data_IF_980190274183
#
_entry.id   IF_980190274183
#
_cell.length_a   1.000
_cell.length_b   1.000
_cell.length_c   1.000
_cell.angle_alpha   90.00
_cell.angle_beta   90.00
_cell.angle_gamma   90.00
#
_symmetry.space_group_name_H-M   'P 1'
#
loop_
_entity.id
_entity.type
_entity.pdbx_description
1 polymer ?
#
# COMPACT_ATOMS: atom_id res chain seq x y z
N UNK A 1 4.92 -0.27 19.60
CA UNK A 1 4.85 0.49 18.97
C UNK A 1 6.42 0.35 17.94
N UNK A 2 5.99 0.64 16.33
CA UNK A 2 7.68 0.30 15.13
C UNK A 2 7.41 1.55 14.92
N UNK A 3 8.96 2.70 15.37
CA UNK A 3 9.06 3.68 14.88
C UNK A 3 10.30 3.83 13.77
N UNK A 4 10.19 4.71 12.77
CA UNK A 4 11.67 5.10 12.07
C UNK A 4 11.91 6.65 12.54
N UNK A 5 13.14 7.02 12.57
CA UNK A 5 13.88 8.19 12.45
C UNK A 5 14.08 8.58 11.07
N UNK A 6 13.83 9.70 10.31
CA UNK A 6 13.86 10.11 9.44
C UNK A 6 14.80 11.84 9.20
N UNK A 7 16.22 11.79 8.63
CA UNK A 7 16.59 13.39 8.64
C UNK A 7 16.35 13.74 7.26
N UNK A 8 16.04 15.21 7.54
CA UNK A 8 15.56 16.15 6.29
C UNK A 8 16.44 16.93 6.13
N UNK A 9 17.07 16.89 4.91
CA UNK A 9 17.86 18.79 4.47
C UNK A 9 16.96 19.50 4.07
N UNK A 10 16.70 20.59 4.88
CA UNK A 10 16.29 21.69 4.37
C UNK A 10 16.78 22.51 3.17
N UNK A 11 16.24 22.31 2.04
CA UNK A 11 16.90 23.20 1.13
C UNK A 11 15.77 24.64 0.76
N UNK A 12 16.18 25.47 -0.04
CA UNK A 12 15.87 27.11 0.04
C UNK A 12 13.73 26.99 -0.64
N UNK A 13 13.61 25.47 -0.87
CA UNK A 13 11.86 25.77 -0.77
C UNK A 13 11.43 25.45 -0.08
N UNK A 14 11.69 24.92 1.19
CA UNK A 14 11.20 24.60 2.52
C UNK A 14 10.40 25.71 2.88
N UNK A 15 11.68 26.91 2.90
CA UNK A 15 11.65 28.50 3.68
C UNK A 15 10.70 29.31 3.39
N UNK A 16 9.45 28.64 2.07
CA UNK A 16 8.44 29.32 1.91
C UNK A 16 7.60 28.27 2.64
N UNK A 17 7.47 27.21 2.97
CA UNK A 17 6.56 26.50 3.30
C UNK A 17 6.69 26.75 4.97
N UNK A 18 7.46 27.17 5.23
CA UNK A 18 7.81 27.66 6.27
C UNK A 18 7.07 29.05 6.62
N UNK A 19 7.40 29.85 5.69
CA UNK A 19 6.27 31.12 6.00
C UNK A 19 4.60 31.05 6.05
N UNK A 20 4.34 29.80 5.40
CA UNK A 20 2.60 30.11 5.26
C UNK A 20 2.33 28.83 6.45
N UNK A 21 3.11 27.76 7.04
CA UNK A 21 2.76 26.56 7.95
C UNK A 21 2.86 27.23 9.23
N UNK A 22 3.92 28.19 9.62
CA UNK A 22 4.75 28.28 10.80
C UNK A 22 4.83 29.49 11.11
N UNK A 23 4.03 30.58 11.40
CA UNK A 23 4.50 32.07 11.64
C UNK A 23 4.91 32.27 13.13
N UNK A 24 4.87 31.45 13.51
CA UNK A 24 5.35 31.50 15.77
C UNK A 24 6.52 30.49 16.02
N UNK A 25 7.32 29.98 15.65
CA UNK A 25 7.96 29.01 16.40
C UNK A 25 9.18 29.87 17.26
N UNK A 26 9.28 30.11 18.55
CA UNK A 26 10.07 30.75 19.09
C UNK A 26 11.04 29.78 19.36
N UNK A 27 12.36 29.77 19.76
CA UNK A 27 13.42 29.14 19.88
C UNK A 27 13.38 28.18 21.13
N UNK A 28 13.32 27.23 21.35
CA UNK A 28 13.37 26.28 22.96
C UNK A 28 14.83 25.60 22.50
N UNK A 29 15.74 25.71 23.76
CA UNK A 29 16.83 24.77 23.97
C UNK A 29 16.58 23.60 24.59
N UNK A 30 16.89 22.10 23.39
CA UNK A 30 16.06 21.26 24.31
C UNK A 30 18.16 20.58 24.36
N UNK A 31 18.54 20.34 25.28
CA UNK A 31 20.04 19.46 25.29
C UNK A 31 19.70 18.16 25.06
N UNK A 32 19.93 17.29 23.98
CA UNK A 32 19.91 15.53 23.99
C UNK A 32 21.43 15.18 25.15
N UNK A 33 21.36 14.00 26.07
CA UNK A 33 22.25 13.65 26.18
C UNK A 33 22.93 12.85 25.88
N UNK A 34 24.11 13.09 25.16
CA UNK A 34 25.08 12.51 24.58
C UNK A 34 25.03 10.67 24.35
N UNK A 35 24.63 10.16 23.01
CA UNK A 35 25.09 8.59 22.57
C UNK A 35 26.16 8.83 21.71
N UNK A 36 27.52 7.55 22.82
CA UNK A 36 28.93 7.81 22.23
C UNK A 36 29.04 7.48 20.56
N UNK A 37 29.77 8.75 19.89
CA UNK A 37 30.23 8.04 18.87
C UNK A 37 31.28 6.89 18.61
N UNK A 38 31.08 5.71 17.71
CA UNK A 38 32.20 5.19 17.44
C UNK A 38 31.46 4.30 15.79
N UNK A 39 32.18 5.33 15.26
CA UNK A 39 32.64 5.23 13.89
C UNK A 39 34.50 5.99 13.44
N UNK A 40 35.51 4.59 13.71
CA UNK A 40 36.86 4.87 13.24
C UNK A 40 37.32 3.20 12.59
N UNK A 41 37.57 2.91 11.41
CA UNK A 41 38.44 2.38 10.86
C UNK A 41 39.33 0.70 11.76
N UNK A 42 39.25 -0.48 11.14
CA UNK A 42 40.26 -0.64 9.73
C UNK A 42 39.49 -1.85 9.11
N UNK A 43 40.35 -1.92 7.91
CA UNK A 43 40.32 -3.02 6.95
C UNK A 43 41.45 -3.99 7.45
N UNK A 44 41.49 -5.15 7.63
CA UNK A 44 42.26 -6.04 7.50
C UNK A 44 41.59 -7.84 7.73
N UNK A 45 41.17 -8.85 6.64
CA UNK A 45 41.53 -10.00 6.72
C UNK A 45 40.68 -11.15 7.46
N UNK A 46 39.95 -11.98 6.83
CA UNK A 46 39.51 -13.25 7.24
C UNK A 46 37.90 -13.21 7.72
N UNK A 47 37.28 -13.77 6.45
CA UNK A 47 36.41 -15.05 7.14
C UNK A 47 35.43 -14.56 8.56
N UNK A 48 34.21 -14.20 8.15
CA UNK A 48 33.00 -14.64 8.68
C UNK A 48 31.51 -13.85 8.68
N UNK A 49 30.32 -14.53 8.88
CA UNK A 49 29.04 -12.83 8.86
C UNK A 49 29.03 -12.73 10.07
N UNK A 50 28.95 -11.16 10.92
CA UNK A 50 27.79 -11.45 11.63
C UNK A 50 26.52 -11.52 11.80
N UNK A 51 24.87 -12.08 12.74
CA UNK A 51 24.00 -11.95 12.53
C UNK A 51 23.24 -10.57 13.44
N UNK A 52 22.21 -10.63 13.03
CA UNK A 52 21.12 -9.79 14.00
C UNK A 52 20.45 -8.01 13.93
N UNK A 53 18.91 -8.42 13.53
CA UNK A 53 18.29 -7.37 13.50
C UNK A 53 18.58 -6.89 14.90
N UNK A 54 18.50 -5.72 15.63
CA UNK A 54 18.36 -4.26 16.45
C UNK A 54 17.24 -4.54 16.66
N UNK A 55 16.57 -5.21 17.92
CA UNK A 55 14.98 -4.34 18.19
C UNK A 55 15.13 -3.61 19.42
N UNK A 56 15.09 -2.19 18.93
CA UNK A 56 14.97 -1.17 20.08
C UNK A 56 13.59 -1.01 21.08
N UNK A 57 13.92 -1.39 22.03
CA UNK A 57 13.16 -1.01 23.25
C UNK A 57 13.24 0.53 23.98
N UNK A 58 12.49 1.32 23.50
CA UNK A 58 12.33 2.43 24.33
C UNK A 58 12.03 2.48 25.83
N UNK A 59 13.08 2.83 26.41
CA UNK A 59 12.42 2.38 27.88
C UNK A 59 11.88 3.57 28.57
N UNK A 60 10.90 4.11 28.77
CA UNK A 60 10.76 5.65 29.67
C UNK A 60 11.22 5.56 30.91
N UNK A 61 12.18 6.48 31.62
CA UNK A 61 12.44 6.93 32.85
C UNK A 61 11.35 7.09 33.85
N UNK A 62 11.03 6.79 35.10
CA UNK A 62 10.03 7.16 35.86
C UNK A 62 10.31 8.75 35.83
N UNK A 63 9.27 9.25 36.37
CA UNK A 63 9.15 10.65 36.77
C UNK A 63 10.38 11.24 37.75
N UNK A 64 11.31 11.68 37.87
CA UNK A 64 12.27 12.25 38.81
C UNK A 64 12.74 13.96 38.55
N UNK A 65 11.25 14.69 38.91
CA UNK A 65 11.71 15.94 39.04
C UNK A 65 12.84 16.92 38.23
N UNK A 66 12.34 17.68 37.41
CA UNK A 66 12.52 19.34 37.22
C UNK A 66 11.20 19.39 36.25
N UNK A 67 10.99 20.44 35.81
CA UNK A 67 10.14 21.34 35.34
C UNK A 67 9.51 20.35 34.24
N UNK A 68 7.63 20.57 34.39
CA UNK A 68 6.84 19.98 33.37
C UNK A 68 6.99 21.28 32.26
N UNK A 69 8.05 20.72 30.87
CA UNK A 69 7.98 21.42 29.83
C UNK A 69 6.58 20.63 29.26
N UNK A 70 5.17 20.80 29.38
CA UNK A 70 3.71 20.50 29.08
C UNK A 70 4.83 20.48 26.98
N UNK A 71 4.71 19.37 26.79
CA UNK A 71 4.42 18.48 25.36
C UNK A 71 3.00 18.84 25.05
N UNK A 72 2.92 20.45 24.47
CA UNK A 72 2.03 20.68 24.33
C UNK A 72 1.33 20.05 22.33
N UNK A 73 0.30 19.63 22.29
CA UNK A 73 0.36 18.84 21.10
C UNK A 73 -0.43 20.74 20.13
N UNK A 74 0.62 21.26 19.48
CA UNK A 74 0.14 22.34 18.54
C UNK A 74 -0.24 21.92 17.22
N UNK A 75 -1.06 20.76 17.18
CA UNK A 75 -1.61 20.65 15.83
C UNK A 75 -2.97 20.38 16.06
N UNK A 76 -4.04 21.33 16.86
CA UNK A 76 -4.76 21.43 16.78
C UNK A 76 -5.42 22.21 15.62
N UNK A 77 -5.24 22.11 14.34
CA UNK A 77 -5.77 22.39 13.71
C UNK A 77 -4.52 22.24 12.36
N UNK A 78 -4.53 21.97 10.83
CA UNK A 78 -3.92 20.34 10.81
C UNK A 78 -3.69 20.43 8.99
N UNK A 79 -2.37 19.66 9.06
CA UNK A 79 -2.68 18.70 7.86
C UNK A 79 -3.66 17.93 8.45
N UNK A 80 -4.59 18.31 7.70
CA UNK A 80 -6.31 17.79 8.31
C UNK A 80 -6.33 18.03 6.31
N UNK A 81 -6.18 17.06 5.52
CA UNK A 81 -7.69 16.87 5.21
C UNK A 81 -7.37 14.71 4.39
N UNK A 82 -5.70 14.72 5.24
CA UNK A 82 -5.39 12.75 4.61
C UNK A 82 -6.82 12.04 5.11
N UNK A 83 -7.15 11.05 4.32
CA UNK A 83 -8.23 10.00 5.03
C UNK A 83 -7.06 9.35 5.93
N UNK A 84 -7.12 9.16 7.37
CA UNK A 84 -6.61 8.91 8.60
C UNK A 84 -6.10 7.43 8.01
N UNK A 85 -6.21 6.60 7.08
CA UNK A 85 -5.63 5.21 6.51
C UNK A 85 -4.51 5.46 5.31
N UNK A 86 -4.69 6.62 4.94
CA UNK A 86 -3.68 6.40 3.69
C UNK A 86 -2.48 7.58 4.15
N UNK A 87 -2.45 8.36 5.89
CA UNK A 87 -1.54 8.96 6.33
C UNK A 87 -0.24 8.35 7.12
N UNK A 88 0.87 8.51 6.68
CA UNK A 88 1.99 8.14 7.36
C UNK A 88 2.35 8.94 8.80
N UNK A 89 1.96 8.25 9.66
CA UNK A 89 2.25 9.07 10.77
C UNK A 89 3.34 9.79 11.75
N UNK A 90 3.48 10.79 11.67
CA UNK A 90 4.42 11.54 12.49
C UNK A 90 3.98 11.73 13.82
N UNK A 91 4.99 11.16 14.75
CA UNK A 91 5.16 10.79 15.46
C UNK A 91 5.68 12.58 16.60
N UNK A 92 6.81 12.98 16.00
CA UNK A 92 7.32 14.16 17.01
C UNK A 92 8.35 14.69 15.44
N UNK A 93 8.74 15.47 15.60
CA UNK A 93 9.52 16.16 15.11
C UNK A 93 11.15 16.56 16.26
N UNK A 94 12.61 16.30 15.52
CA UNK A 94 13.27 17.22 16.05
C UNK A 94 14.19 18.48 15.34
N UNK A 95 14.02 19.57 15.33
CA UNK A 95 14.72 20.69 15.12
C UNK A 95 16.06 21.15 15.61
N UNK A 96 17.35 20.87 14.98
CA UNK A 96 18.65 21.19 15.67
C UNK A 96 19.15 22.03 14.61
N UNK A 97 19.32 23.31 15.08
CA UNK A 97 20.12 24.92 14.56
C UNK A 97 21.37 24.70 15.59
N UNK A 98 22.44 24.54 15.25
CA UNK A 98 24.03 24.78 15.28
C UNK A 98 24.65 25.06 14.65
N UNK A 99 25.73 25.62 15.36
CA UNK A 99 27.00 26.39 14.32
C UNK A 99 27.70 25.43 13.09
N UNK A 100 27.53 24.16 13.81
CA UNK A 100 28.34 22.85 12.66
C UNK A 100 26.96 22.05 11.93
N UNK A 101 26.37 22.57 11.97
CA UNK A 101 25.30 21.86 11.04
C UNK A 101 23.96 22.40 11.04
N UNK A 102 23.65 23.79 9.97
CA UNK A 102 22.94 24.48 9.80
C UNK A 102 21.59 23.71 9.80
N UNK A 103 20.33 24.01 10.08
CA UNK A 103 19.05 23.66 9.62
C UNK A 103 18.30 22.23 9.76
N UNK A 104 19.05 21.68 10.82
CA UNK A 104 18.17 20.02 10.70
C UNK A 104 17.28 19.61 10.64
N UNK A 105 16.45 19.04 10.45
CA UNK A 105 14.87 18.70 11.00
C UNK A 105 15.58 17.17 10.89
N UNK A 106 14.94 16.50 12.20
CA UNK A 106 14.59 14.84 11.74
C UNK A 106 13.26 14.84 12.29
N UNK A 107 12.17 13.91 11.43
CA UNK A 107 11.12 13.73 12.00
C UNK A 107 11.28 11.96 12.41
N UNK A 108 9.97 12.00 13.14
CA UNK A 108 9.97 10.61 13.91
C UNK A 108 8.88 9.72 13.41
N UNK A 109 8.48 8.38 12.24
CA UNK A 109 7.31 8.30 11.25
C UNK A 109 7.10 6.79 12.20
N UNK A 110 5.98 6.42 11.75
CA UNK A 110 5.30 5.33 11.45
C UNK A 110 6.63 4.72 10.58
N UNK A 111 6.40 3.22 11.41
CA UNK A 111 7.65 2.18 10.29
C UNK A 111 6.66 1.44 9.47
N UNK A 112 7.14 1.44 8.27
CA UNK A 112 6.10 0.37 7.14
C UNK A 112 7.09 -0.39 6.50
N UNK A 113 7.15 -1.51 5.83
CA UNK A 113 7.80 -2.24 5.05
C UNK A 113 8.28 -1.25 3.51
N UNK A 114 8.94 -1.56 2.81
CA UNK A 114 9.22 -1.45 1.80
C UNK A 114 8.72 -1.76 0.73
N UNK A 115 8.47 -1.09 -0.21
CA UNK A 115 7.41 -2.25 -1.66
C UNK A 115 8.66 -2.59 -2.49
N UNK A 116 8.61 -4.07 -2.34
CA UNK A 116 10.05 -4.91 -3.31
C UNK A 116 8.39 -5.04 -4.21
N UNK A 117 8.79 -4.92 -5.70
CA UNK A 117 7.74 -5.40 -6.40
C UNK A 117 7.95 -6.99 -7.12
N UNK A 118 9.49 -7.58 -6.56
CA UNK A 118 8.92 -9.04 -6.95
C UNK A 118 7.91 -9.87 -6.10
N UNK A 119 8.26 -9.23 -4.46
CA UNK A 119 7.59 -9.54 -3.18
C UNK A 119 5.97 -9.29 -3.47
N UNK A 120 5.25 -8.46 -4.56
CA UNK A 120 4.17 -7.75 -4.55
C UNK A 120 3.37 -9.25 -5.84
N UNK A 121 4.56 -9.04 -6.70
CA UNK A 121 3.78 -10.62 -7.79
C UNK A 121 3.67 -11.70 -6.90
N UNK A 122 4.10 -11.66 -6.19
CA UNK A 122 3.78 -13.57 -5.48
C UNK A 122 3.24 -13.17 -3.90
N UNK A 123 2.36 -11.79 -3.91
CA UNK A 123 1.05 -11.89 -2.91
C UNK A 123 -0.24 -12.42 -4.07
N UNK A 124 -1.14 -12.08 -3.21
CA UNK A 124 -2.57 -12.55 -3.68
C UNK A 124 -3.35 -11.61 -4.85
N UNK A 125 -3.60 -11.86 -5.48
CA UNK A 125 -4.72 -10.91 -6.65
C UNK A 125 -5.37 -9.71 -5.46
N UNK A 126 -5.78 -10.11 -4.79
CA UNK A 126 -6.25 -9.17 -3.22
C UNK A 126 -5.97 -8.15 -3.17
N UNK A 127 -5.21 -8.74 -2.67
CA UNK A 127 -3.21 -8.15 -1.72
C UNK A 127 -2.53 -7.17 -2.42
N UNK A 128 -2.65 -7.53 -3.71
CA UNK A 128 -2.50 -6.34 -5.01
C UNK A 128 -2.56 -5.61 -5.01
N UNK A 129 -4.77 -5.96 -5.56
CA UNK A 129 -5.01 -4.73 -5.57
C UNK A 129 -5.64 -3.87 -4.17
N UNK A 130 -5.66 -3.93 -3.11
CA UNK A 130 -5.72 -3.41 -1.96
C UNK A 130 -4.33 -2.06 -1.89
N UNK A 131 -3.11 -2.41 -2.60
CA UNK A 131 -2.10 -1.54 -3.04
C UNK A 131 -2.79 -0.68 -3.73
N UNK A 132 -3.00 -0.66 -5.58
CA UNK A 132 -3.75 -0.21 -6.35
C UNK A 132 -4.48 0.76 -6.06
N UNK A 133 -5.53 -0.09 -5.14
CA UNK A 133 -6.65 0.76 -4.47
C UNK A 133 -5.95 2.00 -3.02
N UNK A 134 -5.14 1.83 -2.28
CA UNK A 134 -4.52 2.49 -1.44
C UNK A 134 -3.72 3.39 -1.98
N UNK A 135 -3.22 3.30 -3.36
CA UNK A 135 -2.75 4.19 -4.69
C UNK A 135 -3.79 5.18 -5.08
N UNK A 136 -4.21 5.05 -5.68
CA UNK A 136 -5.80 5.26 -6.35
C UNK A 136 -6.14 6.84 -5.52
N UNK A 137 -6.68 6.12 -4.23
CA UNK A 137 -7.04 7.09 -2.78
C UNK A 137 -5.95 8.09 -2.83
N UNK A 138 -4.68 7.82 -2.39
CA UNK A 138 -3.90 8.68 -1.81
C UNK A 138 -3.65 10.03 -3.27
N UNK A 139 -3.92 9.62 -4.56
CA UNK A 139 -3.92 10.69 -5.60
C UNK A 139 -4.67 11.22 -5.74
N UNK A 140 -6.23 10.75 -5.37
CA UNK A 140 -7.37 11.49 -5.59
C UNK A 140 -7.31 12.38 -4.05
N UNK A 141 -6.76 12.21 -3.33
CA UNK A 141 -6.45 13.15 -2.03
C UNK A 141 -5.83 14.09 -2.10
N UNK A 142 -4.63 13.69 -3.37
CA UNK A 142 -3.84 14.98 -3.86
C UNK A 142 -4.20 15.88 -4.45
N UNK A 143 -4.87 15.36 -5.46
CA UNK A 143 -5.14 15.99 -7.00
C UNK A 143 -6.32 17.19 -6.08
N UNK A 144 -7.16 16.84 -4.86
CA UNK A 144 -7.99 17.66 -4.33
C UNK A 144 -7.74 18.09 -2.87
N UNK A 145 -6.22 17.86 -2.72
CA UNK A 145 -5.79 18.98 -1.67
C UNK A 145 -6.19 20.50 -1.04
N UNK A 146 -6.56 20.64 -0.17
CA UNK A 146 -7.19 21.63 0.48
C UNK A 146 -6.10 22.97 -0.61
N UNK A 147 -4.85 22.25 -0.06
CA UNK A 147 -3.81 23.54 -0.69
C UNK A 147 -3.50 23.32 -2.17
N UNK A 148 -4.74 23.15 -3.38
CA UNK A 148 -4.50 23.20 -4.51
C UNK A 148 -3.71 21.54 -4.96
N UNK A 149 -3.76 20.98 -5.95
CA UNK A 149 -3.47 19.72 -7.06
C UNK A 149 -1.83 19.21 -6.19
N UNK A 150 -1.36 18.52 -5.90
CA UNK A 150 -0.73 18.47 -5.25
C UNK A 150 0.30 17.42 -6.28
N UNK A 151 1.17 17.46 -7.17
CA UNK A 151 2.53 16.64 -7.78
C UNK A 151 3.29 16.04 -6.91
N UNK A 152 3.76 14.75 -7.23
CA UNK A 152 4.52 14.52 -6.60
C UNK A 152 5.92 13.96 -7.64
N UNK A 153 6.74 14.97 -6.96
CA UNK A 153 8.34 15.02 -8.48
C UNK A 153 8.72 13.72 -8.37
N UNK A 154 9.24 13.06 -7.36
CA UNK A 154 10.05 11.76 -7.07
C UNK A 154 8.77 10.85 -6.88
N UNK A 155 7.77 10.33 -7.75
CA UNK A 155 7.13 9.31 -7.70
C UNK A 155 8.10 7.65 -8.54
N UNK A 156 8.57 7.45 -7.27
CA UNK A 156 9.12 5.99 -7.31
C UNK A 156 8.65 5.16 -6.69
N UNK A 157 8.24 4.02 -6.59
CA UNK A 157 8.15 2.77 -5.54
C UNK A 157 8.86 2.67 -4.85
N UNK A 158 9.99 3.04 -4.14
CA UNK A 158 10.58 3.00 -3.30
C UNK A 158 10.54 4.34 -2.46
N UNK A 159 9.32 5.26 -3.12
CA UNK A 159 8.99 6.49 -2.20
C UNK A 159 7.42 6.12 -1.42
N UNK A 160 7.28 5.15 -1.29
CA UNK A 160 6.22 4.73 -0.81
C UNK A 160 6.56 3.00 0.39
N UNK A 161 5.62 2.61 1.08
CA UNK A 161 5.38 1.79 2.40
C UNK A 161 4.60 0.82 2.40
N UNK A 162 4.54 -0.17 2.78
CA UNK A 162 2.98 -1.01 3.55
C UNK A 162 3.30 -0.65 4.61
N UNK A 163 2.01 -0.14 5.11
CA UNK A 163 1.97 -0.49 6.80
C UNK A 163 0.39 -1.11 6.73
N UNK A 164 0.16 -1.91 7.14
CA UNK A 164 -1.01 -3.09 7.24
C UNK A 164 -1.88 -3.09 6.43
N UNK A 165 -1.30 -3.43 5.39
CA UNK A 165 -1.63 -3.51 3.94
C UNK A 165 -1.58 -2.73 3.27
N UNK A 166 -1.75 -1.54 3.74
CA UNK A 166 -1.90 -0.18 3.01
C UNK A 166 -0.95 0.65 2.16
N UNK A 167 -1.15 1.18 1.03
CA UNK A 167 0.22 1.57 0.49
C UNK A 167 0.12 3.38 1.21
N UNK A 168 1.51 3.61 1.93
CA UNK A 168 1.62 4.90 2.21
C UNK A 168 2.98 5.90 1.65
N UNK A 169 2.83 6.99 1.35
CA UNK A 169 3.99 7.88 0.88
C UNK A 169 4.52 8.40 2.22
N UNK A 170 6.16 8.34 1.94
CA UNK A 170 7.21 8.36 3.22
C UNK A 170 7.79 9.48 3.27
N UNK A 171 7.68 10.04 1.54
CA UNK A 171 8.94 11.75 1.42
C UNK A 171 7.73 12.09 0.83
N UNK A 172 7.77 13.74 0.96
CA UNK A 172 6.67 14.12 0.67
C UNK A 172 7.55 15.63 0.82
N UNK A 173 9.20 15.98 0.35
CA UNK A 173 9.51 16.91 0.41
C UNK A 173 9.91 17.52 -1.01
N UNK A 174 9.85 16.44 -1.64
CA UNK A 174 9.84 16.60 -3.09
C UNK A 174 8.50 16.76 -4.11
N UNK A 175 7.16 17.47 -3.46
CA UNK A 175 5.96 17.64 -3.64
C UNK A 175 6.15 19.17 -4.13
N UNK A 176 5.39 19.51 -5.05
CA UNK A 176 4.59 20.51 -5.63
C UNK A 176 3.17 21.10 -5.76
N UNK A 177 2.49 22.07 -5.33
CA UNK A 177 1.23 22.32 -5.29
C UNK A 177 1.23 23.21 -6.80
N UNK A 178 2.18 23.97 -7.15
CA UNK A 178 1.94 24.97 -8.43
C UNK A 178 1.43 24.20 -9.42
N UNK A 179 0.28 24.21 -10.20
CA UNK A 179 0.22 24.05 -11.75
C UNK A 179 1.62 24.60 -12.96
N UNK A 180 2.06 24.54 -14.08
CA UNK A 180 2.88 25.01 -14.80
C UNK A 180 2.02 25.79 -15.37
N UNK A 181 2.96 27.16 -15.64
CA UNK A 181 2.46 28.36 -16.34
C UNK A 181 2.81 28.14 -17.39
N UNK A 182 1.57 28.44 -18.18
CA UNK A 182 1.90 28.19 -20.38
C UNK A 182 1.16 29.81 -20.84
N UNK A 183 1.23 29.87 -21.70
CA UNK A 183 0.90 30.62 -23.05
C UNK A 183 0.21 29.95 -23.95
N UNK A 184 0.54 28.98 -24.29
CA UNK A 184 -0.32 27.60 -25.00
C UNK A 184 0.15 26.04 -24.52
N UNK A 185 -0.75 25.52 -25.40
CA UNK A 185 -0.80 23.97 -25.44
C UNK A 185 0.60 23.25 -25.34
N UNK A 186 1.06 23.94 -26.15
CA UNK A 186 2.14 23.17 -26.48
C UNK A 186 3.59 23.63 -24.95
N UNK A 187 3.11 24.44 -24.10
CA UNK A 187 3.72 24.69 -22.82
C UNK A 187 3.43 23.82 -22.01
N UNK A 188 2.30 23.36 -22.18
CA UNK A 188 2.08 21.59 -21.45
C UNK A 188 2.32 20.92 -21.65
N UNK A 189 3.01 20.24 -22.46
CA UNK A 189 3.60 18.90 -22.39
C UNK A 189 4.10 18.17 -21.17
N UNK A 190 4.14 17.09 -21.59
CA UNK A 190 4.62 15.88 -20.57
C UNK A 190 5.13 14.64 -21.00
N UNK A 191 6.46 14.49 -20.92
CA UNK A 191 6.99 13.69 -21.62
C UNK A 191 7.44 12.37 -20.39
N UNK A 192 7.22 11.21 -20.96
CA UNK A 192 7.36 10.01 -19.99
C UNK A 192 8.24 8.79 -21.57
N UNK A 193 9.00 8.13 -20.90
CA UNK A 193 9.71 7.00 -21.71
C UNK A 193 9.28 6.34 -22.62
N UNK A 194 7.60 5.86 -22.41
CA UNK A 194 6.88 5.49 -23.56
C UNK A 194 6.26 6.11 -24.06
N UNK A 195 5.21 7.30 -23.91
CA UNK A 195 4.61 7.99 -24.13
C UNK A 195 4.54 9.60 -23.73
N UNK A 196 4.23 10.28 -24.94
CA UNK A 196 4.00 11.59 -24.53
C UNK A 196 2.59 12.54 -24.59
N UNK A 197 1.81 13.41 -23.92
CA UNK A 197 0.83 14.21 -23.87
C UNK A 197 1.00 15.53 -23.92
N UNK A 198 0.23 16.05 -24.42
CA UNK A 198 -0.10 17.81 -24.52
C UNK A 198 -1.45 17.88 -23.33
N UNK A 199 -1.50 18.92 -22.73
CA UNK A 199 -2.72 19.22 -21.96
C UNK A 199 -2.75 20.13 -22.53
N UNK A 200 -4.45 20.80 -22.15
CA UNK A 200 -5.06 22.20 -22.76
C UNK A 200 -4.40 23.27 -21.22
N UNK A 201 -3.53 24.63 -21.97
CA UNK A 201 -3.39 25.63 -21.42
C UNK A 201 -4.90 26.27 -21.13
N UNK A 202 -5.11 26.82 -19.64
CA UNK A 202 -6.37 27.31 -19.02
C UNK A 202 -5.89 29.14 -19.24
N UNK A 203 -6.97 29.76 -19.15
CA UNK A 203 -7.33 30.64 -19.52
C UNK A 203 -6.43 31.76 -18.60
N UNK A 204 -6.27 31.13 -17.33
CA UNK A 204 -5.29 31.70 -16.39
C UNK A 204 -3.72 31.52 -16.37
N UNK A 205 -3.46 30.80 -17.08
CA UNK A 205 -2.47 30.84 -18.19
C UNK A 205 -1.60 30.02 -17.23
N UNK A 206 -2.15 28.93 -17.00
CA UNK A 206 -2.31 27.45 -16.03
C UNK A 206 -2.15 26.30 -16.99
N UNK A 207 -1.36 25.00 -16.90
CA UNK A 207 -1.28 23.73 -17.46
C UNK A 207 -2.68 23.29 -16.69
N UNK A 208 -3.85 22.69 -17.22
CA UNK A 208 -5.23 21.88 -16.44
C UNK A 208 -5.04 20.62 -16.03
N UNK A 209 -4.67 20.36 -15.24
CA UNK A 209 -4.65 19.78 -14.18
C UNK A 209 -3.28 18.62 -14.21
N UNK A 210 -2.02 19.40 -14.80
CA UNK A 210 -0.48 18.86 -14.65
C UNK A 210 -0.09 17.64 -13.69
N UNK A 211 -0.38 18.23 -12.92
CA UNK A 211 -0.34 17.76 -11.63
C UNK A 211 -0.66 16.15 -11.11
N UNK A 212 -2.31 15.92 -11.16
CA UNK A 212 -2.75 14.98 -11.27
C UNK A 212 -2.63 13.95 -12.37
N UNK A 213 -2.67 14.57 -13.34
CA UNK A 213 -2.25 13.57 -14.70
C UNK A 213 -0.66 12.79 -14.92
N UNK A 214 0.42 14.08 -14.00
CA UNK A 214 1.43 12.94 -13.91
C UNK A 214 1.56 12.26 -12.58
N UNK A 215 1.43 12.65 -11.53
CA UNK A 215 0.87 11.16 -10.71
C UNK A 215 0.21 10.04 -11.10
N UNK A 216 -1.06 10.58 -11.85
CA UNK A 216 -2.16 9.24 -12.39
C UNK A 216 -1.36 8.45 -13.24
N UNK A 217 -0.51 8.95 -14.22
CA UNK A 217 0.61 8.42 -15.17
C UNK A 217 1.65 7.38 -14.43
N UNK A 218 2.36 8.03 -13.34
CA UNK A 218 3.19 7.39 -13.04
C UNK A 218 2.60 6.17 -11.74
N UNK A 219 1.69 6.24 -11.30
CA UNK A 219 1.14 5.02 -10.44
C UNK A 219 0.21 4.16 -12.14
N UNK A 220 -0.19 4.59 -13.01
CA UNK A 220 -0.03 3.41 -14.14
C UNK A 220 1.51 3.00 -14.28
N UNK A 221 2.03 3.39 -14.85
CA UNK A 221 3.55 2.63 -15.42
C UNK A 221 4.72 1.82 -14.19
N UNK A 222 3.85 2.19 -13.03
CA UNK A 222 5.00 1.66 -11.81
C UNK A 222 3.91 0.51 -11.47
N UNK A 223 2.42 0.40 -11.10
CA UNK A 223 1.86 -0.21 -10.46
C UNK A 223 0.81 -0.84 -11.08
N UNK A 224 -0.64 -0.28 -11.78
CA UNK A 224 -1.03 -0.83 -12.67
C UNK A 224 -1.04 -1.73 -13.49
N UNK A 225 -0.46 -1.68 -14.33
CA UNK A 225 0.26 -2.53 -15.30
C UNK A 225 0.86 -3.68 -15.05
N UNK A 226 1.01 -4.23 -13.97
CA UNK A 226 1.73 -5.06 -13.20
C UNK A 226 1.08 -5.84 -11.78
N UNK A 227 0.28 -4.82 -11.11
CA UNK A 227 -0.17 -5.60 -10.19
C UNK A 227 -1.78 -5.75 -10.14
N UNK A 228 -2.72 -5.06 -11.51
CA UNK A 228 -3.74 -5.27 -11.66
C UNK A 228 -4.35 -6.53 -12.23
N UNK A 229 -3.77 -6.55 -13.51
CA UNK A 229 -4.41 -7.60 -14.32
C UNK A 229 -3.88 -8.95 -14.02
N UNK A 230 -2.66 -9.24 -13.31
CA UNK A 230 -1.96 -10.77 -13.57
C UNK A 230 -2.37 -11.20 -12.46
N UNK A 231 -3.26 -12.90 -12.81
CA UNK A 231 -4.08 -13.79 -11.99
C UNK A 231 -5.88 -13.02 -11.22
N UNK A 232 -6.02 -11.90 -12.05
CA UNK A 232 -7.20 -11.25 -11.79
C UNK A 232 -8.16 -12.36 -12.26
N UNK A 233 -9.42 -12.53 -11.11
CA UNK A 233 -10.42 -13.20 -11.45
C UNK A 233 -11.09 -12.63 -13.40
N UNK A 234 -11.17 -13.61 -13.76
CA UNK A 234 -11.60 -13.66 -15.43
C UNK A 234 -12.65 -12.91 -15.82
N UNK A 235 -13.63 -12.67 -15.02
CA UNK A 235 -14.53 -11.85 -15.26
C UNK A 235 -14.70 -10.54 -14.76
N UNK A 236 -13.56 -10.37 -14.13
CA UNK A 236 -13.10 -9.00 -13.69
C UNK A 236 -12.31 -8.14 -14.80
N UNK A 237 -11.50 -9.55 -15.37
CA UNK A 237 -10.54 -8.91 -16.36
C UNK A 237 -11.14 -7.69 -17.39
N UNK A 238 -11.84 -7.82 -17.98
CA UNK A 238 -11.93 -6.33 -19.04
C UNK A 238 -12.33 -5.14 -18.78
N UNK A 239 -12.90 -5.29 -17.31
CA UNK A 239 -12.58 -4.03 -16.71
C UNK A 239 -11.76 -3.33 -15.80
N UNK A 240 -10.90 -4.75 -15.44
CA UNK A 240 -9.50 -3.57 -15.67
C UNK A 240 -8.20 -3.52 -16.33
N UNK A 241 -8.95 -3.87 -17.37
CA UNK A 241 -8.12 -3.95 -19.21
C UNK A 241 -8.48 -2.30 -19.17
N UNK A 242 -9.95 -2.01 -18.61
CA UNK A 242 -10.16 -0.92 -19.46
C UNK A 242 -9.87 -0.08 -18.58
N UNK A 243 -9.56 0.31 -17.08
CA UNK A 243 -9.02 1.08 -16.27
C UNK A 243 -7.45 1.18 -16.64
N UNK A 244 -7.09 -0.19 -16.85
CA UNK A 244 -5.05 0.42 -16.90
C UNK A 244 -5.49 0.82 -18.36
N UNK A 245 -5.90 0.24 -19.16
CA UNK A 245 -5.89 1.49 -20.87
C UNK A 245 -6.15 2.63 -20.96
N UNK A 246 -7.31 3.18 -20.25
CA UNK A 246 -7.90 4.55 -20.05
C UNK A 246 -6.76 5.47 -19.30
N UNK A 247 -6.63 4.82 -18.16
CA UNK A 247 -5.49 5.65 -17.18
C UNK A 247 -4.43 5.62 -18.23
N UNK A 248 -3.15 4.75 -18.29
CA UNK A 248 -2.34 4.65 -19.37
C UNK A 248 -2.23 5.72 -20.54
N UNK A 249 -3.59 6.03 -21.26
CA UNK A 249 -3.97 6.37 -22.34
C UNK A 249 -3.78 8.07 -21.80
N UNK A 250 -4.52 8.20 -20.32
CA UNK A 250 -4.94 9.28 -19.74
C UNK A 250 -6.27 9.82 -20.35
N UNK A 251 -6.58 9.08 -20.53
CA UNK A 251 -8.68 9.19 -21.04
C UNK A 251 -8.71 9.67 -19.65
N UNK A 252 -8.57 9.02 -18.73
CA UNK A 252 -9.13 9.44 -17.74
C UNK A 252 -8.82 9.87 -16.63
N UNK A 253 -9.59 10.89 -15.36
CA UNK A 253 -8.98 11.77 -14.48
C UNK A 253 -8.88 10.72 -13.41
N UNK A 254 -8.39 11.28 -12.07
CA UNK A 254 -8.03 10.84 -10.93
C UNK A 254 -9.75 9.94 -10.17
N UNK A 255 -10.95 11.19 -10.63
CA UNK A 255 -12.17 11.15 -10.17
C UNK A 255 -12.29 9.40 -10.95
N UNK A 256 -12.34 9.47 -12.44
CA UNK A 256 -12.87 8.23 -13.13
C UNK A 256 -12.10 6.92 -12.33
N UNK A 257 -10.94 7.27 -12.28
CA UNK A 257 -10.14 5.52 -12.12
C UNK A 257 -10.47 5.38 -10.52
N UNK A 258 -10.23 6.44 -9.69
CA UNK A 258 -10.97 6.04 -8.57
C UNK A 258 -12.08 5.57 -8.37
N UNK A 259 -13.15 5.87 -9.00
CA UNK A 259 -14.75 5.22 -9.22
C UNK A 259 -14.67 3.77 -9.86
N UNK A 260 -13.84 3.52 -10.87
CA UNK A 260 -13.82 2.14 -11.15
C UNK A 260 -13.14 1.58 -10.37
N UNK A 261 -12.51 1.61 -9.63
CA UNK A 261 -11.28 0.82 -9.29
C UNK A 261 -12.20 0.35 -7.43
N UNK A 262 -13.07 1.41 -7.15
CA UNK A 262 -14.34 1.34 -5.85
C UNK A 262 -15.22 0.32 -6.44
N UNK A 263 -15.48 0.25 -7.74
CA UNK A 263 -16.83 0.06 -8.57
C UNK A 263 -15.83 -1.91 -8.74
N UNK A 264 -14.74 -2.00 -8.63
CA UNK A 264 -14.40 -3.53 -8.90
C UNK A 264 -13.97 -3.89 -7.36
N UNK A 265 -13.97 -3.22 -6.75
CA UNK A 265 -14.09 -3.43 -5.00
C UNK A 265 -15.35 -3.64 -4.75
N UNK A 266 -16.26 -3.10 -5.11
CA UNK A 266 -17.67 -3.40 -4.77
C UNK A 266 -18.20 -4.87 -5.55
N UNK A 267 -17.98 -5.17 -7.10
CA UNK A 267 -18.30 -6.09 -7.36
C UNK A 267 -17.44 -7.58 -6.71
N UNK A 268 -15.81 -7.16 -6.48
CA UNK A 268 -15.67 -8.88 -5.92
C UNK A 268 -15.54 -8.73 -4.44
N UNK A 269 -16.10 -7.59 -3.50
CA UNK A 269 -16.73 -7.94 -2.08
C UNK A 269 -18.22 -8.63 -2.30
N UNK A 270 -19.28 -8.40 -2.87
CA UNK A 270 -20.08 -8.36 -3.25
C UNK A 270 -20.53 -9.57 -3.53
N UNK A 271 -19.71 -10.50 -4.34
CA UNK A 271 -19.42 -11.57 -5.38
C UNK A 271 -20.17 -11.69 -6.26
N UNK A 272 -20.83 -10.26 -6.91
CA UNK A 272 -21.51 -10.16 -8.42
C UNK A 272 -20.71 -10.88 -9.41
N UNK A 273 -19.44 -10.65 -9.53
CA UNK A 273 -18.78 -11.05 -10.76
C UNK A 273 -18.75 -12.52 -10.76
N UNK A 274 -19.04 -12.95 -9.96
CA UNK A 274 -19.28 -14.70 -9.46
C UNK A 274 -20.95 -15.20 -10.78
N UNK A 275 -21.70 -14.11 -11.21
CA UNK A 275 -22.76 -14.22 -11.46
C UNK A 275 -22.89 -14.73 -13.04
N UNK A 276 -21.90 -14.75 -13.42
CA UNK A 276 -22.03 -15.44 -15.00
C UNK A 276 -21.05 -16.75 -14.74
N UNK A 277 -20.87 -17.13 -14.20
CA UNK A 277 -19.66 -18.25 -14.70
C UNK A 277 -21.06 -19.25 -14.68
N UNK A 278 -20.75 -19.73 -16.24
CA UNK A 278 -22.05 -20.65 -16.81
C UNK A 278 -21.76 -21.62 -15.75
N UNK A 279 -22.95 -22.10 -15.89
CA UNK A 279 -23.57 -23.78 -15.04
C UNK A 279 -22.60 -24.89 -15.77
N UNK A 280 -21.21 -25.24 -15.28
CA UNK A 280 -20.17 -26.34 -15.05
C UNK A 280 -20.82 -27.38 -14.45
N UNK A 281 -21.00 -28.42 -14.97
CA UNK A 281 -21.37 -29.59 -14.19
C UNK A 281 -20.75 -29.85 -13.10
N UNK A 282 -21.45 -28.97 -11.84
CA UNK A 282 -20.74 -28.81 -10.50
C UNK A 282 -21.01 -30.11 -9.99
N UNK A 283 -19.45 -30.65 -9.53
CA UNK A 283 -19.86 -31.76 -8.81
C UNK A 283 -20.15 -32.31 -7.49
N UNK A 284 -20.90 -33.16 -6.82
CA UNK A 284 -21.44 -33.19 -5.47
C UNK A 284 -20.28 -33.23 -4.33
N UNK A 285 -20.71 -32.33 -3.38
CA UNK A 285 -19.86 -32.52 -2.20
C UNK A 285 -20.50 -32.92 -1.42
N UNK A 286 -19.84 -33.79 -0.04
CA UNK A 286 -20.36 -33.96 1.12
C UNK A 286 -19.88 -33.24 2.02
N UNK A 287 -20.62 -31.88 3.03
CA UNK A 287 -20.44 -31.62 4.03
C UNK A 287 -20.02 -32.78 5.52
N UNK A 288 -18.86 -32.10 5.83
CA UNK A 288 -18.65 -32.82 6.83
C UNK A 288 -18.06 -31.62 8.14
N UNK A 289 -19.19 -31.76 9.06
CA UNK A 289 -19.08 -30.93 10.46
C UNK A 289 -17.90 -30.81 11.21
N UNK A 290 -17.45 -30.34 11.92
CA UNK A 290 -16.22 -30.85 12.78
C UNK A 290 -15.18 -31.31 12.68
N UNK A 291 -14.08 -31.21 11.29
CA UNK A 291 -13.70 -32.15 10.40
C UNK A 291 -12.63 -31.31 9.77
N UNK A 292 -11.43 -31.46 9.67
CA UNK A 292 -10.41 -31.09 9.14
C UNK A 292 -9.70 -32.52 8.37
N UNK A 293 -8.62 -32.33 7.50
CA UNK A 293 -7.76 -32.58 7.15
C UNK A 293 -6.48 -31.99 7.08
N UNK A 294 -5.77 -32.47 7.93
CA UNK A 294 -4.14 -32.34 8.35
C UNK A 294 -3.33 -32.30 7.56
N UNK A 295 -3.22 -33.09 6.29
CA UNK A 295 -2.17 -33.15 5.57
C UNK A 295 -2.13 -31.95 4.11
N UNK A 296 -1.01 -31.10 4.60
CA UNK A 296 -0.74 -29.78 3.32
C UNK A 296 0.09 -30.58 2.29
N UNK A 297 -0.82 -31.25 1.42
CA UNK A 297 -0.39 -32.30 -0.01
C UNK A 297 -0.22 -31.45 -1.17
N UNK A 298 -0.74 -30.27 -0.88
CA UNK A 298 -1.40 -29.59 -2.65
C UNK A 298 -0.65 -28.12 -2.51
N UNK A 299 -0.47 -27.51 -3.10
CA UNK A 299 0.23 -26.23 -3.52
C UNK A 299 -0.41 -25.69 -4.71
N UNK A 300 -0.93 -24.64 -4.76
CA UNK A 300 -1.33 -23.33 -5.36
C UNK A 300 -0.64 -21.91 -5.45
N UNK A 301 -0.47 -21.19 -6.66
CA UNK A 301 0.38 -20.01 -6.70
C UNK A 301 -0.90 -19.45 -7.59
N UNK A 302 -0.82 -17.86 -7.31
CA UNK A 302 -0.48 -17.36 -5.37
C UNK A 302 -1.32 -18.17 -4.70
N UNK A 303 -0.71 -18.14 -3.28
CA UNK A 303 -1.40 -18.30 -2.15
C UNK A 303 -0.87 -17.68 -0.80
N UNK A 304 -2.16 -17.35 0.08
CA UNK A 304 -1.99 -16.82 1.09
C UNK A 304 -1.15 -17.76 2.18
N UNK A 305 -0.66 -18.85 1.56
CA UNK A 305 -0.10 -20.09 2.32
C UNK A 305 1.23 -20.28 2.17
N UNK A 306 2.37 -20.71 2.14
CA UNK A 306 3.28 -20.85 1.41
C UNK A 306 4.10 -22.61 1.41
N UNK A 307 3.11 -23.05 1.87
CA UNK A 307 2.94 -24.88 1.96
C UNK A 307 2.36 -25.76 1.73
N UNK A 308 1.05 -24.81 1.30
CA UNK A 308 -0.43 -25.31 1.10
C UNK A 308 -1.02 -24.54 -0.14
N UNK A 309 -2.27 -24.86 -0.45
CA UNK A 309 -2.92 -23.83 -1.11
C UNK A 309 -4.22 -23.25 -0.45
N UNK A 310 -4.10 -22.37 0.13
CA UNK A 310 -4.87 -21.49 0.74
C UNK A 310 -4.80 -20.14 0.14
N UNK A 311 -6.86 -20.13 -0.55
CA UNK A 311 -7.41 -19.08 -0.87
C UNK A 311 -8.44 -18.60 -0.51
N UNK A 312 -8.82 -17.21 -0.85
CA UNK A 312 -9.63 -16.61 -1.02
C UNK A 312 -11.14 -16.50 -1.50
N UNK A 313 -12.15 -17.08 -0.85
CA UNK A 313 -13.51 -17.03 -1.55
C UNK A 313 -14.28 -16.52 -0.66
N UNK A 314 -15.71 -15.82 -1.83
CA UNK A 314 -17.02 -15.54 -1.39
C UNK A 314 -17.70 -16.51 -0.44
N UNK A 315 -17.86 -17.32 -1.10
CA UNK A 315 -19.04 -18.50 -0.67
C UNK A 315 -18.31 -19.84 -0.87
N UNK A 316 -19.58 -20.99 -0.25
CA UNK A 316 -18.81 -22.07 -0.61
C UNK A 316 -18.97 -22.69 -2.12
N UNK A 317 -19.88 -21.90 -2.80
CA UNK A 317 -20.05 -22.40 -4.30
C UNK A 317 -18.44 -21.72 -5.23
N UNK A 318 -18.22 -20.90 -4.72
CA UNK A 318 -16.80 -20.22 -5.45
C UNK A 318 -15.54 -21.38 -4.71
N UNK A 319 -15.67 -22.01 -3.30
CA UNK A 319 -14.65 -23.11 -3.48
C UNK A 319 -14.85 -24.15 -4.21
N UNK A 320 -16.03 -24.49 -4.47
CA UNK A 320 -16.41 -26.06 -4.99
C UNK A 320 -15.89 -25.43 -6.70
N UNK A 321 -16.15 -24.32 -7.33
CA UNK A 321 -15.64 -24.17 -8.56
C UNK A 321 -14.19 -24.14 -8.80
N UNK A 322 -13.76 -23.42 -7.69
CA UNK A 322 -11.94 -23.53 -7.22
C UNK A 322 -11.97 -25.18 -7.32
N UNK A 323 -11.72 -25.66 -6.63
CA UNK A 323 -11.69 -27.36 -6.18
C UNK A 323 -12.09 -27.76 -7.34
N UNK A 324 -12.97 -27.60 -8.66
CA UNK A 324 -13.31 -28.65 -9.68
C UNK A 324 -12.16 -27.71 -10.53
N UNK A 325 -11.95 -26.78 -10.16
CA UNK A 325 -10.73 -26.47 -11.74
C UNK A 325 -9.08 -26.86 -11.34
N UNK A 326 -9.55 -27.36 -10.06
CA UNK A 326 -8.09 -28.35 -10.00
C UNK A 326 -8.41 -29.87 -9.79
N UNK A 327 -7.96 -30.22 -10.78
CA UNK A 327 -7.80 -31.91 -11.05
C UNK A 327 -7.33 -32.66 -9.86
N UNK A 328 -6.59 -32.04 -9.28
CA UNK A 328 -5.76 -32.47 -7.83
C UNK A 328 -6.32 -32.62 -6.68
N UNK A 329 -7.99 -31.15 -6.47
CA UNK A 329 -8.41 -31.53 -5.59
C UNK A 329 -9.36 -32.29 -5.47
N UNK A 330 -9.63 -32.92 -4.13
CA UNK A 330 -10.22 -33.98 -3.81
C UNK A 330 -11.45 -33.54 -2.72
N UNK A 331 -11.07 -32.45 -1.83
CA UNK A 331 -11.48 -31.77 -0.45
C UNK A 331 -11.57 -30.23 -0.11
N UNK A 332 -12.06 -29.67 0.06
CA UNK A 332 -11.73 -27.99 0.89
C UNK A 332 -11.76 -27.96 2.21
N UNK A 333 -11.40 -27.24 3.10
CA UNK A 333 -11.39 -26.83 4.39
C UNK A 333 -11.38 -25.44 4.42
N UNK A 334 -12.81 -25.06 5.17
CA UNK A 334 -13.48 -23.47 5.67
C UNK A 334 -12.51 -23.19 6.75
N UNK A 335 -11.89 -22.20 6.72
CA UNK A 335 -11.39 -21.31 7.76
C UNK A 335 -12.29 -20.61 8.67
N UNK A 336 -11.95 -20.09 9.86
CA UNK A 336 -12.53 -18.91 10.41
C UNK A 336 -11.96 -17.77 10.39
N UNK A 337 -10.77 -17.75 9.24
CA UNK A 337 -10.29 -16.26 9.12
C UNK A 337 -11.18 -15.74 7.39
N UNK A 338 -10.86 -14.32 7.61
CA UNK A 338 -11.46 -13.41 6.69
C UNK A 338 -9.97 -12.98 6.30
N UNK A 339 -10.53 -12.31 4.88
CA UNK A 339 -9.42 -11.57 4.05
C UNK A 339 -10.08 -10.06 4.42
N UNK A 340 -8.84 -8.55 4.12
CA UNK A 340 -9.68 -7.31 4.27
C UNK A 340 -10.95 -7.21 3.28
N UNK A 341 -11.03 -7.71 2.57
CA UNK A 341 -12.91 -7.64 1.92
C UNK A 341 -13.78 -8.27 2.40
N UNK A 342 -13.39 -9.14 3.70
CA UNK A 342 -14.33 -10.02 4.63
C UNK A 342 -14.47 -11.38 3.61
N UNK A 343 -14.05 -11.78 2.33
CA UNK A 343 -13.77 -13.28 1.69
C UNK A 343 -12.82 -14.05 2.84
N UNK A 344 -14.10 -15.48 2.77
CA UNK A 344 -13.43 -16.52 3.73
C UNK A 344 -12.11 -17.24 3.26
N UNK A 345 -10.94 -17.99 4.13
CA UNK A 345 -9.84 -18.45 3.60
C UNK A 345 -10.17 -19.94 3.68
N UNK A 346 -9.74 -20.23 2.24
CA UNK A 346 -9.94 -21.98 2.67
C UNK A 346 -8.92 -22.63 1.66
N UNK A 347 -8.70 -23.93 2.95
CA UNK A 347 -7.67 -25.05 2.12
C UNK A 347 -8.18 -25.91 1.65
N UNK A 348 -7.65 -26.38 0.13
CA UNK A 348 -7.56 -26.87 -0.89
C UNK A 348 -6.86 -27.83 -0.37
N UNK A 349 -7.47 -29.37 -0.48
CA UNK A 349 -6.86 -30.56 -0.40
C UNK A 349 -7.00 -31.54 -1.37
N UNK A 350 -5.84 -32.45 -1.64
CA UNK A 350 -5.96 -33.06 -2.39
C UNK A 350 -5.96 -34.93 -2.37
N UNK A 351 -6.00 -34.77 -0.77
CA UNK A 351 -6.72 -36.03 0.37
C UNK A 351 -7.71 -35.54 0.86
N UNK A 352 -8.64 -36.48 0.80
CA UNK A 352 -10.06 -37.12 1.39
C UNK A 352 -10.20 -38.44 2.44
N UNK A 353 -9.17 -39.32 2.64
CA UNK A 353 -8.80 -40.20 3.18
C UNK A 353 -8.62 -40.24 4.63
N UNK A 354 -7.97 -38.88 4.96
CA UNK A 354 -7.26 -38.85 6.78
C UNK A 354 -8.43 -37.67 6.92
N UNK A 355 -9.39 -37.59 7.66
CA UNK A 355 -10.73 -36.88 8.40
C UNK A 355 -10.25 -37.06 9.76
N UNK A 356 -9.61 -35.95 10.57
CA UNK A 356 -10.04 -35.78 11.65
C UNK A 356 -10.91 -34.87 12.29
N UNK A 357 -11.32 -34.78 13.64
CA UNK A 357 -12.23 -34.19 13.85
C UNK A 357 -11.69 -33.31 14.31
N UNK A 358 -12.00 -31.93 14.35
CA UNK A 358 -11.86 -30.34 14.38
C UNK A 358 -13.03 -29.50 14.55
N UNK A 359 -13.94 -28.99 16.06
CA UNK A 359 -15.23 -28.77 16.26
C UNK A 359 -15.42 -27.61 15.54
N UNK A 360 -13.31 -26.59 15.22
CA UNK A 360 -13.93 -25.49 14.39
C UNK A 360 -13.85 -25.26 13.14
N UNK A 361 -14.01 -26.25 12.26
CA UNK A 361 -13.35 -26.88 11.14
C UNK A 361 -14.98 -27.49 10.59
N UNK A 362 -15.49 -26.79 8.92
CA UNK A 362 -15.79 -27.69 8.27
C UNK A 362 -15.28 -27.76 6.85
N UNK A 363 -15.13 -29.65 6.56
CA UNK A 363 -14.99 -29.93 5.72
C UNK A 363 -16.01 -30.27 4.44
N UNK A 364 -15.54 -30.32 3.24
CA UNK A 364 -16.03 -30.55 1.92
C UNK A 364 -15.72 -31.44 1.34
N UNK A 365 -15.82 -32.32 1.34
CA UNK A 365 -15.41 -33.41 0.07
C UNK A 365 -16.14 -33.73 -0.41
N UNK A 366 -15.53 -33.84 -2.04
CA UNK A 366 -15.75 -34.11 -3.49
C UNK A 366 -16.44 -35.40 -3.32
N UNK A 367 -17.52 -36.05 -4.34
CA UNK A 367 -18.39 -36.94 -4.24
C UNK A 367 -17.61 -37.94 -5.44
N UNK A 368 -16.23 -38.97 -5.62
CA UNK A 368 -16.29 -39.44 -6.40
C UNK A 368 -17.02 -40.36 -6.34
N UNK A 369 -17.49 -40.87 -8.03
CA UNK A 369 -18.84 -42.25 -8.01
C UNK A 369 -17.70 -43.53 -7.77
#
# INVERSE_FOLDING_TARGET
MRIQVVKLSMDVAYSRWKQTVFPSARKSNIQLVSVPAYLQRRDSGRSSPPPFLHEFSAVFPEAGGREEQTVKPWWKQPLGDLPAVSRWALYGYCYQDSNDIPDTLTAITELGSPLEMIQLLQTSWEDRFRICLSLVRLLHYLAHSPLGSVTLLDFRPRQFVIVDGELKVTDLDDASIEESSCTSNSDCFMEFPARNFTLPCSVEGRCQNMNEKRNLYNAYRFFFTYLLPHSAPPSLRPLLDKIVNATGELHWGIDETAAQLERVLNLYKSGEYLQNTTRILKSEYRRLPEAFIPDENYRCWPSYHHKGCLLSVFDVNEAMEICDSYSQCKAFVLTNQTTWTGRQLVFFKAASNHIMPDPDKITYVKVTD
#
